data_IF_143088518551
#
_entry.id   IF_143088518551
#
_cell.length_a   1.000
_cell.length_b   1.000
_cell.length_c   1.000
_cell.angle_alpha   90.00
_cell.angle_beta   90.00
_cell.angle_gamma   90.00
#
_symmetry.space_group_name_H-M   'P 1'
#
loop_
_entity.id
_entity.type
_entity.pdbx_description
1 polymer ?
#
# COMPACT_ATOMS: atom_id res chain seq x y z
N UNK A 1 -2.47 -16.69 20.04
CA UNK A 1 -2.31 -16.13 18.59
C UNK A 1 -0.93 -15.18 18.89
N UNK A 2 -0.12 -15.32 18.18
CA UNK A 2 1.77 -14.87 19.00
C UNK A 2 1.97 -13.30 17.89
N UNK A 3 1.97 -12.40 18.79
CA UNK A 3 1.77 -11.01 18.46
C UNK A 3 3.72 -11.18 18.64
N UNK A 4 4.24 -10.39 17.64
CA UNK A 4 5.56 -10.06 16.80
C UNK A 4 5.53 -8.86 16.68
N UNK A 5 6.44 -7.94 17.66
CA UNK A 5 6.48 -6.44 17.61
C UNK A 5 8.15 -6.31 18.10
N UNK A 6 8.35 -4.95 17.16
CA UNK A 6 9.84 -4.33 17.32
C UNK A 6 10.12 -3.36 16.35
N UNK A 7 10.61 -2.08 16.62
CA UNK A 7 10.76 -1.48 17.91
C UNK A 7 11.69 0.51 17.26
N UNK A 8 10.66 1.46 17.29
CA UNK A 8 10.98 2.63 17.05
C UNK A 8 11.45 3.55 17.54
N UNK A 9 12.75 4.73 17.12
CA UNK A 9 12.52 5.65 18.23
C UNK A 9 13.03 6.83 16.33
N UNK A 10 12.56 7.95 16.21
CA UNK A 10 13.23 9.64 15.24
C UNK A 10 13.14 8.70 13.79
N UNK A 11 13.43 9.76 13.01
CA UNK A 11 13.54 9.90 11.63
C UNK A 11 12.41 9.51 10.65
N UNK A 12 11.14 10.14 10.76
CA UNK A 12 10.24 10.23 9.65
C UNK A 12 10.78 12.02 8.35
N UNK A 13 11.59 12.29 8.55
CA UNK A 13 12.58 13.32 7.69
C UNK A 13 13.53 12.27 7.32
N UNK A 14 13.79 11.37 7.77
CA UNK A 14 15.32 10.79 6.96
C UNK A 14 15.29 9.55 5.89
N UNK A 15 14.11 8.81 6.33
CA UNK A 15 13.77 7.65 5.54
C UNK A 15 13.61 7.62 4.08
N UNK A 16 12.84 8.36 3.25
CA UNK A 16 12.29 9.12 2.52
C UNK A 16 13.41 9.57 1.33
N UNK A 17 14.65 10.23 2.01
CA UNK A 17 15.94 10.35 1.21
C UNK A 17 16.76 9.84 0.76
N UNK A 18 17.28 8.70 1.08
CA UNK A 18 18.34 7.23 1.73
C UNK A 18 17.77 6.54 0.62
N UNK A 19 18.61 6.36 -0.75
CA UNK A 19 18.19 4.73 -1.13
C UNK A 19 18.68 3.80 -0.58
N UNK A 20 18.45 2.98 0.62
CA UNK A 20 18.45 1.62 1.12
C UNK A 20 18.10 0.69 1.47
N UNK A 21 18.09 -0.39 0.46
CA UNK A 21 17.13 -1.43 0.40
C UNK A 21 17.44 -2.23 1.11
N UNK A 22 16.44 -2.26 2.51
CA UNK A 22 17.14 -3.90 3.52
C UNK A 22 16.48 -3.14 5.09
N UNK A 23 15.92 -2.08 4.50
CA UNK A 23 15.35 -2.03 6.28
C UNK A 23 13.64 -2.17 6.48
N UNK A 24 13.50 -2.79 7.79
CA UNK A 24 12.36 -2.93 8.19
C UNK A 24 11.13 -1.22 8.04
N UNK A 25 10.20 -1.66 7.15
CA UNK A 25 9.06 -0.41 7.03
C UNK A 25 8.64 -0.48 7.65
N UNK A 26 7.63 -1.22 8.99
CA UNK A 26 6.58 -1.08 9.81
C UNK A 26 6.62 0.12 10.65
N UNK A 27 5.42 0.37 10.97
CA UNK A 27 4.65 1.86 11.58
C UNK A 27 5.31 1.79 12.93
N UNK A 28 6.32 1.35 13.55
CA UNK A 28 6.59 0.71 14.62
C UNK A 28 6.29 1.83 16.03
N UNK A 29 4.95 1.61 16.71
CA UNK A 29 4.97 2.53 18.26
C UNK A 29 4.92 1.16 18.86
N UNK A 30 6.39 1.49 19.95
CA UNK A 30 6.49 0.75 20.68
C UNK A 30 6.75 -1.11 20.54
N UNK A 31 7.67 -0.92 20.75
CA UNK A 31 8.76 -1.62 21.70
C UNK A 31 10.32 -0.71 22.05
N UNK A 32 10.11 -0.65 23.59
CA UNK A 32 11.64 -0.39 24.16
C UNK A 32 11.25 -1.39 25.31
N UNK A 33 12.38 -2.06 26.08
CA UNK A 33 12.61 -2.35 26.36
C UNK A 33 12.05 -2.20 28.07
N UNK A 34 10.88 -2.68 28.05
CA UNK A 34 10.18 -2.03 29.59
C UNK A 34 9.70 -0.79 30.27
N UNK A 35 10.67 0.09 29.73
CA UNK A 35 10.53 1.83 30.42
C UNK A 35 10.71 2.90 29.16
N UNK A 36 9.71 2.71 28.08
CA UNK A 36 9.63 4.09 27.06
C UNK A 36 7.96 3.48 26.73
N UNK A 37 6.98 4.41 27.45
CA UNK A 37 5.76 4.67 26.69
C UNK A 37 6.18 6.40 25.78
N UNK A 38 6.13 5.50 24.45
CA UNK A 38 5.67 6.56 23.60
C UNK A 38 4.30 6.33 23.23
N UNK A 39 3.45 6.96 24.09
CA UNK A 39 1.76 6.96 23.65
C UNK A 39 1.51 7.91 23.25
N UNK A 40 0.53 8.22 22.56
CA UNK A 40 -0.53 9.07 21.71
C UNK A 40 -0.95 10.40 22.77
N UNK A 41 -0.15 11.34 22.29
CA UNK A 41 -0.73 12.40 22.96
C UNK A 41 -2.18 12.84 22.84
N UNK A 42 -2.79 13.46 24.07
CA UNK A 42 -3.75 13.74 24.45
C UNK A 42 -4.23 14.57 23.21
N UNK A 43 -3.40 15.51 22.48
CA UNK A 43 -3.41 15.88 21.43
C UNK A 43 -3.64 15.45 20.11
N UNK A 44 -3.74 14.40 20.13
CA UNK A 44 -3.95 13.40 18.89
C UNK A 44 -5.31 13.31 18.48
N UNK A 45 -6.17 13.87 19.01
CA UNK A 45 -7.53 13.11 19.29
C UNK A 45 -8.21 14.82 18.73
N UNK A 46 -7.59 15.73 18.67
CA UNK A 46 -7.87 17.07 18.00
C UNK A 46 -7.72 16.94 16.58
N UNK A 47 -6.58 16.44 15.91
CA UNK A 47 -6.82 16.91 14.42
C UNK A 47 -6.09 15.19 13.76
N UNK A 48 -6.26 14.80 12.52
CA UNK A 48 -5.95 13.79 11.70
C UNK A 48 -3.91 14.21 11.56
N UNK A 49 -3.52 13.14 12.16
CA UNK A 49 -2.04 13.22 11.58
C UNK A 49 -1.67 12.43 10.22
N UNK A 50 -1.02 13.41 9.50
CA UNK A 50 -0.55 13.05 8.07
C UNK A 50 0.30 11.45 7.69
N UNK A 51 0.81 10.75 8.69
CA UNK A 51 1.66 9.23 8.87
C UNK A 51 0.19 8.88 9.40
N UNK A 52 -0.98 9.17 9.49
CA UNK A 52 -2.46 8.27 9.85
C UNK A 52 -1.72 7.18 11.27
N UNK A 53 -0.50 8.15 12.25
CA UNK A 53 -0.97 7.48 13.81
C UNK A 53 -1.88 8.25 14.54
N UNK A 54 -1.97 7.05 15.74
CA UNK A 54 -3.09 7.30 16.69
C UNK A 54 -3.93 7.90 16.63
N UNK A 55 -5.08 7.53 15.35
CA UNK A 55 -6.32 7.22 15.08
C UNK A 55 -6.83 6.60 15.81
N UNK A 56 -6.71 5.24 16.35
CA UNK A 56 -6.79 4.17 17.78
C UNK A 56 -5.77 4.41 18.44
N UNK A 57 -6.00 4.57 20.18
CA UNK A 57 -4.75 5.07 21.34
C UNK A 57 -4.52 3.86 21.44
N UNK A 58 -5.70 2.24 21.41
CA UNK A 58 -5.05 1.30 22.21
C UNK A 58 -4.17 0.37 21.11
N UNK A 59 -4.43 0.90 19.68
CA UNK A 59 -2.81 0.35 18.27
C UNK A 59 -2.85 1.37 17.83
N UNK A 60 -1.81 2.31 18.05
CA UNK A 60 -1.31 3.66 18.08
C UNK A 60 -0.89 3.25 16.06
N UNK A 61 -0.44 2.26 16.03
CA UNK A 61 0.14 2.23 14.58
C UNK A 61 -0.80 1.36 13.36
N UNK A 62 -2.26 1.19 13.95
CA UNK A 62 -3.42 0.74 13.22
C UNK A 62 -3.72 1.88 11.68
N UNK A 63 -3.72 1.43 10.80
CA UNK A 63 -4.06 1.94 9.46
C UNK A 63 -3.14 3.08 9.22
N UNK A 64 -1.83 3.11 9.86
CA UNK A 64 -0.57 4.49 9.73
C UNK A 64 -0.17 3.80 8.27
N UNK A 65 0.65 5.00 8.06
CA UNK A 65 1.69 4.58 6.83
C UNK A 65 2.68 3.19 6.88
N UNK A 66 2.92 2.31 6.02
CA UNK A 66 3.48 0.92 5.74
C UNK A 66 2.92 -0.11 6.38
N UNK A 67 1.51 0.33 7.33
CA UNK A 67 0.92 -0.31 7.74
C UNK A 67 0.52 -1.76 6.97
N UNK A 68 0.49 -3.14 7.60
CA UNK A 68 0.17 -4.08 6.61
C UNK A 68 -1.16 -4.42 6.22
N UNK A 69 -1.39 -4.77 4.99
CA UNK A 69 -2.65 -5.04 4.28
C UNK A 69 -3.52 -6.16 5.23
N UNK A 70 -4.72 -6.13 5.87
CA UNK A 70 -5.54 -7.53 6.39
C UNK A 70 -5.98 -8.62 5.58
N UNK A 71 -6.60 -9.38 5.47
CA UNK A 71 -6.97 -10.55 5.13
C UNK A 71 -8.32 -10.81 5.46
N UNK A 72 -9.50 -10.73 4.63
CA UNK A 72 -10.64 -11.10 4.47
C UNK A 72 -11.11 -12.65 4.35
N UNK A 73 -9.63 -13.44 4.04
CA UNK A 73 -9.54 -14.77 4.26
C UNK A 73 -8.83 -15.32 4.46
N UNK A 74 -8.87 -16.79 5.18
CA UNK A 74 -7.79 -17.35 6.36
C UNK A 74 -6.48 -17.46 5.52
N UNK A 75 -5.23 -17.22 6.09
CA UNK A 75 -4.03 -16.83 5.87
C UNK A 75 -3.49 -18.03 4.71
N UNK A 76 -3.91 -19.18 5.04
CA UNK A 76 -3.08 -20.45 4.42
C UNK A 76 -4.36 -20.78 2.96
N UNK A 77 -5.29 -20.43 2.76
CA UNK A 77 -5.58 -19.80 1.35
C UNK A 77 -5.51 -18.46 0.17
N UNK A 78 -4.10 -17.84 1.29
CA UNK A 78 -3.34 -16.68 0.55
C UNK A 78 -2.24 -17.38 -0.28
N UNK A 79 -2.00 -18.26 -0.26
CA UNK A 79 -0.41 -18.63 -1.01
C UNK A 79 -0.68 -18.67 -2.06
N UNK A 80 0.26 -18.31 -2.55
CA UNK A 80 0.19 -18.57 -4.26
C UNK A 80 0.72 -19.71 -4.57
N UNK A 81 -0.28 -19.95 -5.47
CA UNK A 81 0.02 -21.59 -6.26
C UNK A 81 0.53 -21.35 -7.54
N UNK A 82 1.89 -21.62 -7.12
CA UNK A 82 3.17 -21.31 -8.15
C UNK A 82 3.35 -22.39 -9.72
N UNK A 83 2.32 -23.64 -9.59
CA UNK A 83 2.14 -24.41 -10.41
C UNK A 83 1.32 -24.11 -11.72
N UNK A 84 -0.13 -23.33 -11.28
CA UNK A 84 -1.08 -22.62 -11.85
C UNK A 84 -0.96 -21.44 -11.97
N UNK A 85 0.26 -20.43 -11.74
CA UNK A 85 0.23 -19.00 -11.98
C UNK A 85 -0.08 -18.73 -13.30
N UNK A 86 0.42 -19.55 -14.04
CA UNK A 86 -0.01 -18.91 -15.61
C UNK A 86 -1.38 -19.79 -16.32
N UNK A 87 -1.62 -20.75 -15.61
CA UNK A 87 -2.79 -21.53 -15.99
C UNK A 87 -4.06 -21.42 -15.36
N UNK A 88 -5.46 -20.65 -16.22
CA UNK A 88 -5.03 -20.57 -17.85
C UNK A 88 -3.88 -19.23 -17.57
N UNK A 89 -4.05 -18.64 -18.84
CA UNK A 89 -2.56 -17.59 -19.02
C UNK A 89 -3.38 -16.40 -18.74
N UNK A 90 -2.72 -15.25 -18.53
CA UNK A 90 -3.48 -14.15 -17.78
C UNK A 90 -3.21 -13.24 -18.83
N UNK A 91 -2.21 -13.53 -20.11
CA UNK A 91 -2.83 -12.58 -21.05
C UNK A 91 -4.25 -12.77 -22.42
N UNK A 92 -4.04 -14.63 -22.37
CA UNK A 92 -5.17 -14.62 -23.03
C UNK A 92 -6.64 -14.30 -22.20
N UNK A 93 -6.29 -14.38 -20.82
CA UNK A 93 -7.68 -14.40 -19.91
C UNK A 93 -8.03 -12.79 -20.17
N UNK A 94 -7.33 -11.57 -20.72
CA UNK A 94 -6.91 -10.16 -20.86
C UNK A 94 -7.66 -10.03 -22.12
N UNK A 95 -7.51 -10.82 -23.06
CA UNK A 95 -7.61 -10.92 -24.88
C UNK A 95 -9.04 -11.49 -24.38
N UNK A 96 -9.31 -12.08 -23.90
CA UNK A 96 -10.89 -13.02 -24.42
C UNK A 96 -11.83 -12.61 -23.18
N UNK A 97 -11.25 -12.24 -22.14
CA UNK A 97 -12.74 -11.87 -21.05
C UNK A 97 -12.36 -10.24 -21.11
N UNK A 98 -11.32 -9.47 -21.10
CA UNK A 98 -10.94 -8.37 -20.73
C UNK A 98 -11.09 -7.31 -22.00
N UNK A 99 -10.46 -7.09 -23.11
CA UNK A 99 -10.64 -6.84 -24.49
C UNK A 99 -11.99 -5.99 -24.69
N UNK A 100 -12.06 -4.89 -24.10
CA UNK A 100 -13.33 -3.85 -24.89
C UNK A 100 -13.54 -4.53 -26.34
N UNK A 101 -14.80 -4.98 -26.40
CA UNK A 101 -15.30 -4.99 -27.87
C UNK A 101 -16.33 -3.68 -28.58
N UNK A 102 -17.23 -3.34 -27.08
CA UNK A 102 -17.90 -2.11 -27.51
C UNK A 102 -17.92 -1.38 -26.25
N UNK A 103 -18.84 -0.28 -26.42
CA UNK A 103 -18.61 0.76 -25.39
C UNK A 103 -20.17 0.34 -24.70
N UNK A 104 -20.05 -0.12 -23.14
CA UNK A 104 -21.52 0.38 -22.82
C UNK A 104 -21.85 0.74 -21.84
N UNK A 105 -22.74 1.70 -22.81
CA UNK A 105 -22.68 2.94 -21.51
C UNK A 105 -23.68 3.09 -20.56
N UNK A 106 -23.67 3.18 -19.49
CA UNK A 106 -24.26 3.63 -18.04
C UNK A 106 -24.79 4.96 -17.71
N UNK A 107 -25.82 4.77 -17.86
CA UNK A 107 -27.30 5.34 -17.73
C UNK A 107 -27.51 6.69 -16.22
N UNK A 108 -26.79 5.78 -15.20
CA UNK A 108 -27.08 6.18 -14.16
C UNK A 108 -25.82 6.80 -13.54
N UNK A 109 -25.01 7.02 -14.06
CA UNK A 109 -23.17 7.87 -13.59
C UNK A 109 -22.55 8.40 -14.61
N UNK A 110 -22.26 9.81 -14.05
CA UNK A 110 -21.26 10.38 -15.02
C UNK A 110 -19.88 10.16 -15.05
N UNK A 111 -18.89 10.64 -15.91
CA UNK A 111 -17.30 10.52 -16.08
C UNK A 111 -16.67 10.95 -14.47
N UNK A 112 -17.33 11.86 -13.69
CA UNK A 112 -16.99 12.28 -12.67
C UNK A 112 -16.81 11.20 -11.71
N UNK A 113 -17.71 10.37 -11.00
CA UNK A 113 -17.81 8.97 -11.12
C UNK A 113 -16.57 7.82 -10.79
N UNK A 114 -15.89 8.10 -11.89
CA UNK A 114 -14.90 7.21 -12.19
C UNK A 114 -13.42 8.24 -11.85
N UNK A 115 -13.41 9.34 -11.91
CA UNK A 115 -12.91 10.22 -11.68
C UNK A 115 -12.13 10.16 -9.84
N UNK A 116 -13.80 10.43 -9.42
CA UNK A 116 -13.74 10.07 -7.60
C UNK A 116 -13.34 9.19 -7.00
N UNK A 117 -13.84 7.42 -7.55
CA UNK A 117 -13.63 6.28 -7.29
C UNK A 117 -11.95 6.59 -7.67
N UNK A 118 -11.16 6.40 -8.44
CA UNK A 118 -9.83 6.79 -8.19
C UNK A 118 -9.07 7.57 -7.57
N UNK A 119 -9.77 8.34 -7.39
CA UNK A 119 -9.41 9.64 -6.36
C UNK A 119 -9.71 9.29 -4.61
N UNK A 120 -10.03 8.66 -4.68
CA UNK A 120 -10.65 7.55 -3.26
C UNK A 120 -9.39 6.71 -3.15
N UNK A 121 -9.08 5.98 -4.55
CA UNK A 121 -8.68 5.08 -4.10
C UNK A 121 -6.52 4.99 -4.07
N UNK A 122 -6.06 6.41 -4.49
CA UNK A 122 -5.59 7.07 -3.64
C UNK A 122 -5.30 7.55 -2.28
N UNK A 123 -6.30 7.79 -1.82
CA UNK A 123 -6.55 8.15 -0.39
C UNK A 123 -6.45 6.19 0.79
N UNK A 124 -6.90 5.56 -0.13
CA UNK A 124 -6.86 4.46 0.65
C UNK A 124 -5.68 3.14 0.66
N UNK A 125 -5.19 3.12 -0.39
CA UNK A 125 -4.66 1.78 -0.71
C UNK A 125 -3.34 2.33 -1.93
N UNK A 126 -1.79 1.98 -1.50
CA UNK A 126 -1.18 1.93 -2.84
C UNK A 126 0.12 1.21 -1.84
N UNK A 127 0.49 -0.23 -3.32
CA UNK A 127 1.48 -0.94 -2.73
C UNK A 127 2.89 -0.85 -3.02
N UNK A 128 3.15 0.70 -3.60
CA UNK A 128 3.72 1.51 -3.69
C UNK A 128 4.78 1.20 -4.69
N UNK A 129 6.08 0.78 -5.02
CA UNK A 129 7.26 0.62 -5.52
C UNK A 129 7.29 -0.80 -5.59
N UNK A 130 7.16 -1.68 -6.59
CA UNK A 130 6.79 -3.05 -7.07
C UNK A 130 8.47 -3.48 -7.05
N UNK A 131 8.84 -4.73 -6.36
CA UNK A 131 10.16 -5.43 -6.24
C UNK A 131 11.15 -5.34 -7.86
N UNK A 132 12.19 -4.86 -7.70
CA UNK A 132 13.47 -4.62 -8.60
C UNK A 132 13.76 -5.42 -8.96
N UNK A 133 14.04 -6.88 -8.33
CA UNK A 133 14.75 -8.30 -8.42
C UNK A 133 13.83 -9.66 -9.17
N UNK A 134 13.08 -9.46 -8.60
CA UNK A 134 11.90 -10.53 -8.66
C UNK A 134 10.80 -9.96 -9.91
N UNK A 135 10.89 -10.82 -10.69
CA UNK A 135 10.22 -10.53 -11.77
C UNK A 135 8.97 -11.68 -12.14
N UNK A 136 7.77 -11.59 -12.63
CA UNK A 136 6.53 -12.73 -13.18
C UNK A 136 6.96 -12.51 -14.73
N UNK A 137 7.22 -13.53 -15.57
CA UNK A 137 7.53 -13.69 -16.81
C UNK A 137 6.20 -14.33 -17.16
N UNK A 138 5.43 -13.70 -17.85
CA UNK A 138 3.88 -14.18 -18.04
C UNK A 138 4.24 -14.82 -20.12
N UNK A 139 4.36 -15.99 -20.25
CA UNK A 139 4.53 -16.59 -21.50
C UNK A 139 3.35 -15.77 -22.52
N UNK A 140 4.14 -14.98 -24.12
CA UNK A 140 2.83 -14.67 -24.79
C UNK A 140 2.90 -15.58 -26.19
N UNK A 141 1.54 -15.59 -26.30
CA UNK A 141 1.37 -16.28 -27.93
C UNK A 141 2.07 -15.52 -29.01
N UNK A 142 2.57 -16.01 -30.26
CA UNK A 142 2.94 -15.30 -31.17
C UNK A 142 2.34 -14.86 -32.16
N UNK A 143 0.99 -14.92 -31.76
CA UNK A 143 0.12 -13.82 -32.51
C UNK A 143 -0.48 -12.76 -31.81
N UNK A 144 0.41 -12.31 -30.98
CA UNK A 144 0.16 -11.26 -29.66
C UNK A 144 0.42 -9.98 -30.61
N UNK A 145 -0.46 -9.20 -30.60
CA UNK A 145 -0.52 -7.78 -31.37
C UNK A 145 -0.38 -6.66 -30.56
N UNK A 146 0.49 -6.58 -29.49
CA UNK A 146 0.88 -5.96 -27.81
C UNK A 146 2.53 -5.87 -27.42
N UNK A 147 2.36 -7.59 -27.21
CA UNK A 147 3.98 -8.16 -26.75
C UNK A 147 4.61 -9.39 -27.47
N UNK A 148 5.61 -9.35 -27.70
CA UNK A 148 6.20 -10.70 -28.60
C UNK A 148 6.26 -11.61 -27.28
N UNK A 149 7.43 -12.18 -26.97
CA UNK A 149 7.81 -13.35 -26.15
C UNK A 149 7.13 -13.51 -24.67
N UNK A 150 7.79 -12.52 -24.34
CA UNK A 150 7.55 -12.55 -22.91
C UNK A 150 6.30 -11.62 -22.37
N UNK A 151 5.94 -11.08 -21.35
CA UNK A 151 5.23 -9.68 -20.75
C UNK A 151 5.99 -9.90 -19.31
N UNK A 152 6.93 -9.05 -18.83
CA UNK A 152 7.54 -9.02 -18.02
C UNK A 152 7.19 -7.94 -16.73
N UNK A 153 6.53 -8.58 -15.68
CA UNK A 153 5.98 -7.40 -14.72
C UNK A 153 6.78 -8.02 -13.29
N UNK A 154 7.27 -7.06 -12.81
CA UNK A 154 8.10 -6.58 -11.38
C UNK A 154 7.14 -7.09 -10.30
N UNK A 155 6.92 -7.85 -9.50
CA UNK A 155 6.23 -8.06 -8.28
C UNK A 155 6.00 -7.58 -7.01
N UNK A 156 5.10 -7.28 -6.84
CA UNK A 156 4.34 -6.67 -5.81
C UNK A 156 5.48 -6.52 -4.68
N UNK A 157 5.94 -5.71 -3.91
CA UNK A 157 7.05 -5.50 -2.86
C UNK A 157 6.61 -6.04 -1.40
N UNK A 158 7.37 -7.45 -1.69
CA UNK A 158 6.97 -8.51 -0.07
C UNK A 158 7.47 -7.45 1.21
N UNK A 159 6.57 -7.08 2.63
CA UNK A 159 7.01 -6.82 3.71
C UNK A 159 8.29 -7.16 4.19
N UNK A 160 9.19 -5.86 4.57
CA UNK A 160 10.60 -6.17 4.83
C UNK A 160 10.58 -6.73 6.29
N UNK A 161 9.71 -6.44 6.76
CA UNK A 161 9.49 -6.74 8.32
C UNK A 161 9.14 -8.10 8.73
N UNK A 162 8.70 -9.19 7.77
CA UNK A 162 7.97 -10.38 8.04
C UNK A 162 9.32 -11.30 8.42
N UNK A 163 9.04 -12.16 9.34
CA UNK A 163 9.54 -13.15 9.52
C UNK A 163 10.15 -14.16 8.36
N UNK A 164 10.91 -14.57 7.88
CA UNK A 164 11.04 -15.69 6.63
C UNK A 164 9.71 -17.14 6.84
N UNK A 165 9.60 -17.36 8.25
CA UNK A 165 8.45 -18.73 8.52
C UNK A 165 6.85 -17.84 8.32
N UNK A 166 6.78 -16.70 8.26
CA UNK A 166 5.22 -16.26 7.56
C UNK A 166 4.81 -16.00 6.42
N UNK A 167 3.57 -16.29 6.65
CA UNK A 167 2.39 -15.84 5.66
C UNK A 167 3.22 -14.64 4.55
N UNK A 168 3.30 -14.47 2.87
CA UNK A 168 3.33 -13.28 2.71
C UNK A 168 2.82 -12.44 2.91
N UNK A 169 3.05 -11.12 3.54
CA UNK A 169 2.66 -9.73 3.98
C UNK A 169 3.24 -9.05 2.98
N UNK A 170 2.32 -7.91 2.92
CA UNK A 170 2.06 -6.36 1.98
C UNK A 170 2.35 -5.38 3.13
N UNK A 171 2.92 -4.15 2.75
CA UNK A 171 2.56 -3.23 3.93
C UNK A 171 1.45 -2.16 2.30
N UNK A 172 0.80 -0.99 2.99
CA UNK A 172 0.35 0.17 2.58
C UNK A 172 1.08 0.84 2.49
N UNK A 173 1.89 1.66 1.33
CA UNK A 173 2.42 2.86 1.30
C UNK A 173 2.00 3.94 0.99
N UNK A 174 0.25 4.27 1.44
CA UNK A 174 -0.34 5.37 2.40
C UNK A 174 -0.99 5.12 3.57
N UNK A 175 -1.61 5.60 3.88
CA UNK A 175 -2.90 5.38 5.17
C UNK A 175 -3.86 4.45 4.76
N UNK A 176 -4.21 3.77 5.80
CA UNK A 176 -5.35 2.92 4.87
C UNK A 176 -6.76 4.26 5.93
N UNK A 177 -6.60 5.03 6.15
CA UNK A 177 -7.89 6.10 6.65
C UNK A 177 -7.66 6.64 5.91
N UNK A 178 -9.74 6.90 5.81
CA UNK A 178 -10.00 7.86 5.38
C UNK A 178 -9.72 9.38 5.71
N UNK A 179 -8.56 9.93 5.36
CA UNK A 179 -8.04 10.98 5.72
C UNK A 179 -7.85 12.09 4.68
N UNK A 180 -7.91 11.87 3.72
CA UNK A 180 -7.51 12.71 1.94
C UNK A 180 -6.05 13.53 2.41
N UNK A 181 -5.04 11.96 2.86
CA UNK A 181 -4.06 11.87 2.05
C UNK A 181 -3.39 12.75 0.50
N UNK A 182 -4.74 12.28 -0.27
CA UNK A 182 -4.57 12.33 -1.59
C UNK A 182 -4.43 14.27 -1.77
N UNK A 183 -5.25 14.81 -0.59
CA UNK A 183 -5.19 16.45 -0.92
C UNK A 183 -4.12 16.86 0.22
N UNK A 184 -3.99 16.41 1.31
CA UNK A 184 -2.88 16.62 2.17
C UNK A 184 -1.64 16.16 2.42
N UNK A 185 -1.07 15.14 1.91
CA UNK A 185 -0.03 14.14 1.77
C UNK A 185 0.34 13.35 3.16
N UNK A 186 0.91 12.40 2.51
CA UNK A 186 1.52 11.23 3.60
C UNK A 186 2.51 11.99 4.39
N UNK A 187 2.70 12.83 4.49
CA UNK A 187 4.05 13.38 5.44
C UNK A 187 4.15 14.92 5.29
N UNK A 188 5.10 15.30 6.11
CA UNK A 188 5.34 17.31 6.70
C UNK A 188 6.06 17.98 5.42
N UNK A 189 6.63 17.16 4.83
CA UNK A 189 7.14 17.55 3.49
C UNK A 189 6.47 17.94 2.19
N UNK A 190 5.54 17.47 2.26
CA UNK A 190 4.29 17.21 0.90
C UNK A 190 3.46 18.12 1.74
N UNK A 191 2.72 18.31 2.87
CA UNK A 191 2.03 19.18 3.39
C UNK A 191 2.38 20.65 3.58
N UNK A 192 4.01 20.86 3.46
CA UNK A 192 4.35 21.67 3.77
C UNK A 192 4.51 22.72 2.28
N UNK A 193 4.70 21.51 0.89
CA UNK A 193 5.29 22.40 -0.11
C UNK A 193 3.46 22.38 -1.03
N UNK A 194 2.27 21.74 -0.64
CA UNK A 194 0.72 22.10 -0.61
C UNK A 194 -0.25 23.29 -0.02
N UNK A 195 0.70 23.64 1.26
CA UNK A 195 -0.17 24.74 2.32
C UNK A 195 0.61 26.45 1.99
N UNK A 196 -0.66 27.33 1.39
CA UNK A 196 -0.38 28.52 1.58
C UNK A 196 0.19 29.29 2.40
N UNK A 197 0.24 28.60 3.68
CA UNK A 197 0.11 29.17 5.03
C UNK A 197 -0.21 30.37 5.43
N UNK A 198 -1.17 30.57 4.73
CA UNK A 198 -2.21 32.38 4.79
C UNK A 198 -2.85 31.47 5.67
N UNK A 199 -4.04 32.15 6.53
CA UNK A 199 -5.43 32.12 7.21
C UNK A 199 -6.16 32.68 5.80
N UNK A 200 -7.46 32.42 5.36
CA UNK A 200 -8.60 32.71 5.02
C UNK A 200 -9.20 34.13 6.24
N UNK A 201 -8.43 35.28 5.29
CA UNK A 201 -9.18 36.69 5.65
C UNK A 201 -11.11 36.64 5.83
#
# INVERSE_FOLDING_TARGET
>A
MENLIDSYTESTEQYYGQRRLGYCLDPKIGKLGRKVRYGCSKRCNKFRRLDGLCNDFENPAAGSLSYRFGRNVPLNATVRDEKNLYNPNPRDISRILMKRKKIIPVTIVNILVAGWVQFMTHDWFDSGKNDRCRHLKVPIRDDDPDFCKTMDIPMTRRDSCRNSKDYDTYQNTVTHWWDALQLYGINKQINRRIRTRKTAN
#
